data_IF_992476534307
#
_entry.id   IF_992476534307
#
_cell.length_a   1.000
_cell.length_b   1.000
_cell.length_c   1.000
_cell.angle_alpha   90.00
_cell.angle_beta   90.00
_cell.angle_gamma   90.00
#
_symmetry.space_group_name_H-M   'P 1'
#
loop_
_entity.id
_entity.type
_entity.pdbx_description
1 polymer ?
#
# COMPACT_ATOMS: atom_id res chain seq x y z
N UNK A 1 4.25 14.73 -42.40
CA UNK A 1 3.01 15.38 -41.52
C UNK A 1 2.16 14.56 -40.84
N UNK A 2 2.54 13.28 -41.16
CA UNK A 2 1.07 12.07 -40.47
C UNK A 2 2.00 11.66 -39.20
N UNK A 3 3.28 12.01 -39.19
CA UNK A 3 4.46 11.49 -37.61
C UNK A 3 3.89 12.64 -36.83
N UNK A 4 3.67 13.56 -37.12
CA UNK A 4 3.94 14.92 -36.16
C UNK A 4 2.44 14.94 -35.56
N UNK A 5 1.06 14.32 -36.22
CA UNK A 5 -0.23 14.11 -35.68
C UNK A 5 -0.46 13.12 -34.93
N UNK A 6 0.34 12.15 -35.31
CA UNK A 6 0.26 10.71 -34.15
C UNK A 6 0.76 10.65 -32.92
N UNK A 7 1.55 11.83 -32.84
CA UNK A 7 2.43 12.12 -31.37
C UNK A 7 1.87 13.19 -30.73
N UNK A 8 1.26 14.22 -31.34
CA UNK A 8 0.56 15.16 -30.51
C UNK A 8 -1.26 13.90 -30.17
N UNK A 9 -1.50 13.70 -30.75
CA UNK A 9 -2.76 12.32 -30.38
C UNK A 9 -2.44 11.52 -29.36
N UNK A 10 -1.16 10.72 -29.25
CA UNK A 10 -0.68 10.32 -28.14
C UNK A 10 -0.45 11.14 -26.67
N UNK A 11 -0.17 12.43 -26.67
CA UNK A 11 0.40 13.02 -25.68
C UNK A 11 -0.98 13.88 -25.24
N UNK A 12 -2.15 14.41 -26.06
CA UNK A 12 -2.91 14.89 -25.51
C UNK A 12 -4.37 13.59 -24.61
N UNK A 13 -4.32 12.47 -25.22
CA UNK A 13 -4.97 11.28 -24.76
C UNK A 13 -4.01 11.22 -23.57
N UNK A 14 -2.96 10.98 -22.86
CA UNK A 14 -2.35 11.29 -22.30
C UNK A 14 -2.33 12.10 -20.88
N UNK A 15 -2.56 13.31 -21.57
CA UNK A 15 -2.77 14.36 -20.33
C UNK A 15 -4.54 14.46 -19.90
N UNK A 16 -5.25 13.27 -20.69
CA UNK A 16 -6.61 13.23 -20.28
C UNK A 16 -6.72 12.03 -19.66
N UNK A 17 -5.56 11.03 -18.71
CA UNK A 17 -5.65 10.04 -18.10
C UNK A 17 -5.65 10.80 -16.45
N UNK A 18 -6.16 9.86 -15.24
CA UNK A 18 -5.93 10.54 -14.62
C UNK A 18 -4.57 10.45 -13.44
N UNK A 19 -4.14 9.69 -14.32
CA UNK A 19 -2.06 9.44 -14.20
C UNK A 19 -1.65 10.71 -14.49
N UNK A 20 -2.25 11.45 -15.59
CA UNK A 20 -1.40 13.30 -15.56
C UNK A 20 -1.79 14.07 -14.56
N UNK A 21 -3.01 13.86 -13.78
CA UNK A 21 -2.99 14.71 -12.60
C UNK A 21 -1.89 14.40 -11.54
N UNK A 22 -1.79 12.55 -11.09
CA UNK A 22 -0.89 12.32 -10.06
C UNK A 22 0.38 12.68 -10.56
N UNK A 23 1.10 12.39 -11.76
CA UNK A 23 2.08 12.83 -12.54
C UNK A 23 2.56 14.46 -12.27
N UNK A 24 1.67 15.21 -12.34
CA UNK A 24 1.72 16.74 -12.32
C UNK A 24 1.81 17.03 -10.80
N UNK A 25 1.23 16.39 -9.95
CA UNK A 25 1.41 16.54 -8.31
C UNK A 25 2.42 15.49 -7.38
N UNK A 26 3.07 14.98 -8.48
CA UNK A 26 4.57 14.19 -7.84
C UNK A 26 5.57 15.70 -8.09
N UNK A 27 5.37 16.05 -9.83
CA UNK A 27 6.11 16.93 -9.94
C UNK A 27 6.45 18.64 -9.07
N UNK A 28 5.17 18.58 -8.93
CA UNK A 28 4.66 19.85 -7.81
C UNK A 28 5.47 19.36 -6.64
N UNK A 29 4.64 18.66 -6.30
CA UNK A 29 5.58 17.88 -4.64
C UNK A 29 7.05 18.29 -4.80
N UNK A 30 8.05 17.48 -5.42
CA UNK A 30 9.05 17.18 -6.00
C UNK A 30 9.84 18.69 -5.77
N UNK A 31 8.94 19.51 -6.40
CA UNK A 31 9.83 21.05 -6.46
C UNK A 31 9.47 21.93 -5.24
N UNK A 32 8.60 21.95 -4.48
CA UNK A 32 8.40 22.03 -3.32
C UNK A 32 9.41 21.62 -2.18
N UNK A 33 9.14 20.22 -2.48
CA UNK A 33 10.64 19.64 -1.62
C UNK A 33 11.60 20.19 -1.39
N UNK A 34 12.03 20.38 -2.92
CA UNK A 34 13.57 20.97 -3.32
C UNK A 34 13.73 22.68 -2.81
N UNK A 35 12.83 23.25 -3.02
CA UNK A 35 12.97 24.45 -2.36
C UNK A 35 12.71 23.93 -0.96
N UNK A 36 11.79 23.76 0.50
CA UNK A 36 12.29 23.75 0.91
C UNK A 36 13.61 23.13 1.96
N UNK A 37 14.05 21.81 1.09
CA UNK A 37 14.92 21.60 1.72
C UNK A 37 16.50 21.48 1.01
N UNK A 38 17.50 21.69 0.63
CA UNK A 38 18.63 20.70 -0.26
C UNK A 38 18.91 19.90 -0.04
N UNK A 39 18.61 19.26 0.76
CA UNK A 39 18.86 17.27 0.72
C UNK A 39 17.63 16.61 -0.25
N UNK A 40 17.00 17.70 -0.75
CA UNK A 40 15.87 16.83 -1.64
C UNK A 40 16.38 16.99 -2.67
N UNK A 41 17.74 17.52 -3.10
CA UNK A 41 18.55 17.47 -4.37
C UNK A 41 19.53 16.49 -4.44
N UNK A 42 19.60 15.69 -3.43
CA UNK A 42 20.54 14.78 -3.38
C UNK A 42 19.43 13.29 -3.63
N UNK A 43 19.59 12.48 -4.80
CA UNK A 43 19.03 11.20 -4.61
C UNK A 43 19.47 10.22 -3.90
N UNK A 44 20.49 10.78 -3.50
CA UNK A 44 20.97 9.33 -2.61
C UNK A 44 19.96 9.46 -0.72
N UNK A 45 19.64 10.91 -0.79
CA UNK A 45 18.82 10.98 0.25
C UNK A 45 17.45 11.17 -0.16
N UNK A 46 16.70 11.57 -1.23
CA UNK A 46 15.35 11.00 -1.30
C UNK A 46 15.66 9.23 -1.53
N UNK A 47 15.87 8.71 -1.76
CA UNK A 47 15.89 7.34 -1.77
C UNK A 47 16.25 6.04 -0.49
N UNK A 48 17.09 7.15 0.36
CA UNK A 48 17.32 6.24 1.58
C UNK A 48 16.09 6.48 2.96
N UNK A 49 15.12 7.67 2.03
CA UNK A 49 13.87 8.30 2.49
C UNK A 49 12.63 7.80 2.30
N UNK A 50 12.88 6.87 1.13
CA UNK A 50 11.83 6.07 0.68
C UNK A 50 12.00 4.93 1.02
N UNK A 51 13.01 4.36 1.61
CA UNK A 51 13.08 2.68 2.58
C UNK A 51 12.35 2.48 3.42
N UNK A 52 11.79 4.24 4.35
CA UNK A 52 10.89 4.06 4.81
C UNK A 52 9.70 3.74 5.50
N UNK A 53 9.17 3.80 3.94
CA UNK A 53 7.62 3.88 4.00
C UNK A 53 7.62 2.49 2.62
N UNK A 54 8.62 1.46 2.11
CA UNK A 54 8.07 0.96 1.31
C UNK A 54 7.69 -0.37 2.06
N UNK A 55 7.23 -1.12 2.81
CA UNK A 55 6.58 -1.47 3.48
C UNK A 55 5.36 -1.18 3.28
N UNK A 56 4.86 -0.17 3.25
CA UNK A 56 3.13 0.55 3.14
C UNK A 56 3.03 0.83 1.98
N UNK A 57 4.24 0.77 0.97
CA UNK A 57 3.99 1.33 -0.69
C UNK A 57 3.86 -0.35 -1.19
N UNK A 58 4.70 -1.29 -0.60
CA UNK A 58 3.85 -2.45 -1.03
C UNK A 58 2.97 -3.14 -0.55
N UNK A 59 1.72 -2.72 0.48
CA UNK A 59 1.07 -3.51 0.89
C UNK A 59 -0.22 -2.55 -0.01
N UNK A 60 0.50 -1.47 -0.46
CA UNK A 60 -0.99 -0.35 -1.42
C UNK A 60 -1.01 -0.66 -2.68
N UNK A 61 -0.12 -1.96 -3.23
CA UNK A 61 -0.20 -2.87 -4.49
C UNK A 61 -1.65 -3.51 -3.98
N UNK A 62 -1.73 -4.65 -2.83
CA UNK A 62 -2.84 -5.27 -2.91
C UNK A 62 -3.91 -4.77 -2.54
N UNK A 63 -3.84 -3.39 -1.64
CA UNK A 63 -5.19 -2.18 -1.49
C UNK A 63 -5.44 -1.59 -2.72
N UNK A 64 -4.53 -1.74 -3.63
CA UNK A 64 -5.23 -1.01 -5.05
C UNK A 64 -6.53 -1.99 -5.75
N UNK A 65 -5.77 -3.61 -5.60
CA UNK A 65 -6.72 -4.74 -6.29
C UNK A 65 -8.41 -4.66 -5.62
N UNK A 66 -8.35 -4.62 -4.04
CA UNK A 66 -9.35 -4.58 -2.96
C UNK A 66 -10.32 -3.36 -3.29
N UNK A 67 -9.54 -2.16 -3.56
CA UNK A 67 -10.49 -0.68 -3.72
C UNK A 67 -10.94 -1.01 -5.57
N UNK A 68 -10.51 -1.21 -6.08
CA UNK A 68 -11.28 -1.73 -7.60
C UNK A 68 -11.48 -2.34 -7.63
N UNK A 69 -11.63 -3.81 -6.63
CA UNK A 69 -13.28 -4.70 -6.23
C UNK A 69 -14.11 -4.24 -5.21
N UNK A 70 -14.13 -2.94 -5.01
CA UNK A 70 -14.87 -1.98 -4.30
C UNK A 70 -15.46 -1.85 -2.94
N UNK A 71 -14.01 -2.53 -2.65
CA UNK A 71 -13.85 -3.15 -0.71
C UNK A 71 -12.99 -1.96 -0.66
N UNK A 72 -12.88 -1.97 0.65
CA UNK A 72 -11.32 -1.52 1.36
C UNK A 72 -11.04 -2.08 2.83
N UNK A 73 -9.33 -2.46 2.89
CA UNK A 73 -9.21 -3.55 4.26
C UNK A 73 -8.38 -2.75 4.94
N UNK A 74 -8.61 -2.14 6.10
CA UNK A 74 -8.19 -1.19 7.35
C UNK A 74 -7.59 -2.24 8.04
N UNK A 75 -7.48 -3.79 8.27
CA UNK A 75 -6.61 -4.16 8.90
C UNK A 75 -5.47 -4.44 9.11
N UNK A 76 -5.00 -4.11 7.96
CA UNK A 76 -3.94 -4.32 7.05
C UNK A 76 -2.19 -3.62 7.98
N UNK A 77 -2.08 -2.56 8.71
CA UNK A 77 -1.42 -2.55 10.01
C UNK A 77 -1.34 -3.70 10.68
N UNK A 78 -2.91 -3.83 11.21
CA UNK A 78 -2.67 -4.51 12.60
C UNK A 78 -2.39 -5.98 12.31
N UNK A 79 -2.67 -6.45 11.22
CA UNK A 79 -2.21 -7.51 10.64
C UNK A 79 -0.30 -7.67 10.40
N UNK A 80 0.23 -6.37 10.03
CA UNK A 80 1.67 -6.35 9.91
C UNK A 80 2.00 -6.46 11.64
N UNK A 81 1.58 -5.65 12.39
CA UNK A 81 2.16 -5.52 14.00
C UNK A 81 1.86 -6.97 15.14
N UNK A 82 0.38 -8.01 14.45
CA UNK A 82 0.07 -8.90 14.72
C UNK A 82 0.51 -10.08 14.69
N UNK A 83 1.51 -10.35 13.42
CA UNK A 83 2.00 -11.41 12.30
C UNK A 83 3.87 -10.91 13.17
N UNK A 84 3.71 -9.85 13.17
CA UNK A 84 4.93 -9.41 13.52
C UNK A 84 5.44 -9.77 15.10
N UNK A 85 4.71 -9.46 15.87
CA UNK A 85 4.69 -10.09 17.25
C UNK A 85 4.92 -11.28 17.67
N UNK A 86 3.71 -12.36 17.04
CA UNK A 86 4.10 -13.27 16.99
C UNK A 86 5.06 -13.81 16.55
N UNK A 87 6.00 -13.53 15.54
CA UNK A 87 7.33 -14.00 15.20
C UNK A 87 8.13 -13.69 15.79
N UNK A 88 8.08 -12.48 16.36
CA UNK A 88 9.14 -12.20 17.43
C UNK A 88 9.25 -12.85 18.93
N UNK A 89 7.63 -13.42 19.22
CA UNK A 89 8.03 -13.84 20.30
C UNK A 89 8.10 -15.36 20.19
N UNK A 90 7.69 -16.53 18.94
CA UNK A 90 8.65 -17.86 18.52
C UNK A 90 10.10 -17.52 18.37
N UNK A 91 10.49 -16.83 18.09
CA UNK A 91 11.85 -16.61 18.19
C UNK A 91 12.77 -16.39 20.04
N UNK A 92 12.11 -15.05 20.22
CA UNK A 92 12.66 -15.90 21.88
C UNK A 92 11.98 -16.52 22.58
N UNK A 93 10.88 -17.47 21.82
CA UNK A 93 11.10 -18.54 22.66
C UNK A 93 11.54 -20.25 22.42
N UNK A 94 12.93 -19.50 21.45
CA UNK A 94 13.67 -20.59 20.96
C UNK A 94 13.44 -21.03 19.47
N UNK A 95 12.24 -20.78 19.06
CA UNK A 95 12.28 -20.84 17.83
C UNK A 95 13.28 -20.31 16.34
N UNK A 96 14.12 -21.13 15.43
CA UNK A 96 14.60 -20.40 14.77
C UNK A 96 13.96 -19.15 13.81
N UNK A 97 14.51 -18.28 13.59
CA UNK A 97 13.65 -17.21 12.55
C UNK A 97 12.98 -17.36 11.67
N UNK A 98 13.89 -18.29 11.09
CA UNK A 98 13.53 -18.66 9.43
C UNK A 98 12.19 -19.21 9.50
N UNK A 99 11.76 -20.05 10.76
CA UNK A 99 10.80 -21.17 10.97
C UNK A 99 9.63 -20.17 11.31
N UNK A 100 9.66 -19.27 11.91
CA UNK A 100 9.50 -18.24 12.79
C UNK A 100 8.56 -17.07 11.42
N UNK A 101 9.33 -17.43 10.52
CA UNK A 101 8.85 -15.92 9.22
C UNK A 101 8.35 -16.79 8.66
N UNK A 102 8.50 -18.20 8.45
CA UNK A 102 7.49 -19.04 7.10
C UNK A 102 5.74 -18.78 8.58
N UNK A 103 6.00 -19.12 9.34
CA UNK A 103 4.73 -19.52 10.44
C UNK A 103 4.05 -18.06 10.16
N UNK A 104 4.76 -17.23 10.39
CA UNK A 104 3.73 -15.80 10.88
C UNK A 104 2.89 -15.20 8.54
N UNK A 105 3.87 -15.82 7.98
CA UNK A 105 3.32 -15.96 6.90
C UNK A 105 2.31 -16.31 6.65
N UNK A 106 1.78 -17.72 7.17
CA UNK A 106 1.12 -19.26 7.34
C UNK A 106 -0.22 -17.85 7.89
N UNK A 107 0.22 -17.45 9.59
CA UNK A 107 -0.66 -16.37 9.88
C UNK A 107 -1.60 -15.41 9.23
N UNK A 108 -0.76 -14.65 8.54
CA UNK A 108 -0.78 -13.30 7.82
C UNK A 108 -1.75 -13.44 6.99
N UNK A 109 -2.01 -14.95 6.06
CA UNK A 109 -2.70 -15.66 5.13
C UNK A 109 -3.72 -16.02 6.21
N UNK A 110 -4.02 -16.55 7.12
CA UNK A 110 -5.43 -16.88 7.85
C UNK A 110 -6.22 -15.92 8.56
N UNK A 111 -5.64 -14.89 8.84
CA UNK A 111 -6.21 -13.65 9.89
C UNK A 111 -6.68 -12.87 7.96
N UNK A 112 -6.09 -12.85 7.12
CA UNK A 112 -6.39 -12.39 5.56
C UNK A 112 -7.41 -13.17 5.40
N UNK A 113 -7.69 -14.37 5.29
CA UNK A 113 -8.53 -15.24 5.19
C UNK A 113 -9.82 -15.51 6.49
N UNK A 114 -9.53 -15.13 7.39
CA UNK A 114 -10.74 -14.94 8.52
C UNK A 114 -11.55 -13.58 8.05
N UNK A 115 -11.07 -12.46 7.20
CA UNK A 115 -11.30 -11.32 6.74
C UNK A 115 -12.08 -11.65 5.61
N UNK A 116 -11.85 -12.75 4.44
CA UNK A 116 -11.94 -12.57 3.11
C UNK A 116 -13.63 -13.39 3.35
N UNK A 117 -13.74 -14.76 4.08
CA UNK A 117 -14.14 -15.44 4.91
C UNK A 117 -15.90 -14.56 5.04
N UNK A 118 -15.71 -13.54 6.26
CA UNK A 118 -16.74 -12.78 6.27
C UNK A 118 -17.23 -12.06 5.60
N UNK A 119 -16.47 -11.07 4.34
CA UNK A 119 -17.11 -10.85 3.87
C UNK A 119 -17.70 -10.99 2.14
N UNK A 120 -16.78 -12.55 1.96
CA UNK A 120 -17.04 -13.13 0.74
C UNK A 120 -18.52 -14.15 0.82
N UNK A 121 -18.10 -14.88 1.78
CA UNK A 121 -19.44 -16.26 2.26
C UNK A 121 -20.26 -15.28 3.31
N UNK A 122 -20.41 -14.59 4.60
CA UNK A 122 -21.23 -14.14 5.20
C UNK A 122 -21.93 -12.93 4.70
N UNK A 123 -21.51 -12.10 3.31
CA UNK A 123 -22.02 -10.79 3.03
C UNK A 123 -21.63 -9.90 3.89
N UNK A 124 -21.06 -9.90 4.78
CA UNK A 124 -20.92 -8.53 5.55
C UNK A 124 -19.75 -7.58 4.93
N UNK A 125 -20.63 -6.14 5.28
CA UNK A 125 -19.73 -5.14 4.45
C UNK A 125 -17.94 -5.04 4.88
N UNK A 126 -17.26 -4.95 4.08
CA UNK A 126 -15.91 -5.17 4.21
C UNK A 126 -15.05 -4.15 5.36
N UNK A 127 -15.68 -2.92 5.03
CA UNK A 127 -15.35 -1.79 6.26
C UNK A 127 -15.50 -1.89 7.70
N UNK A 128 -16.91 -3.01 7.75
CA UNK A 128 -16.89 -2.88 9.21
C UNK A 128 -16.20 -3.90 9.34
N UNK A 129 -16.46 -5.29 8.72
CA UNK A 129 -15.28 -6.76 9.03
C UNK A 129 -13.87 -5.97 9.67
N UNK A 130 -13.26 -4.81 8.61
CA UNK A 130 -12.11 -5.20 8.67
C UNK A 130 -11.24 -4.07 9.37
N UNK A 131 -12.50 -3.04 10.12
CA UNK A 131 -11.83 -2.19 11.29
C UNK A 131 -12.57 -3.01 12.75
N UNK A 132 -13.36 -3.58 12.31
CA UNK A 132 -13.38 -4.87 13.42
C UNK A 132 -12.32 -5.76 13.87
N UNK A 133 -11.57 -6.56 13.15
CA UNK A 133 -10.71 -6.93 13.46
C UNK A 133 -9.28 -6.23 12.97
N UNK A 134 -9.33 -5.22 12.42
CA UNK A 134 -8.33 -3.85 12.55
C UNK A 134 -7.73 -4.25 14.41
N UNK A 135 -9.16 -4.18 15.02
CA UNK A 135 -8.72 -3.45 16.51
C UNK A 135 -8.76 -4.88 17.68
N UNK A 136 -9.14 -6.29 16.97
CA UNK A 136 -8.82 -7.46 17.37
C UNK A 136 -7.47 -7.96 17.24
N UNK A 137 -6.91 -7.40 15.68
CA UNK A 137 -5.75 -8.12 15.72
C UNK A 137 -4.33 -7.37 16.52
N UNK A 138 -4.77 -6.02 16.48
CA UNK A 138 -3.94 -5.03 17.61
C UNK A 138 -4.26 -5.68 18.99
N UNK A 139 -5.50 -6.20 19.46
CA UNK A 139 -5.37 -6.83 20.71
C UNK A 139 -4.96 -7.48 21.49
N UNK A 140 -4.96 -8.47 19.92
CA UNK A 140 -4.03 -10.10 20.30
C UNK A 140 -2.26 -9.54 20.69
N UNK A 141 -1.70 -8.45 19.78
CA UNK A 141 -0.49 -8.01 20.13
C UNK A 141 -0.09 -7.65 21.26
N UNK A 142 -1.53 -6.50 21.55
CA UNK A 142 -0.89 -6.09 23.04
C UNK A 142 -1.53 -7.14 24.36
N UNK A 143 -2.28 -8.19 24.13
CA UNK A 143 -2.17 -8.95 25.15
C UNK A 143 -0.61 -9.91 25.34
N UNK A 144 -0.05 -9.96 24.06
CA UNK A 144 0.92 -10.70 24.32
C UNK A 144 2.13 -10.09 25.10
N UNK A 145 2.11 -8.73 24.20
CA UNK A 145 3.52 -8.00 24.33
C UNK A 145 3.44 -6.90 25.33
N UNK A 146 2.50 -6.58 25.70
CA UNK A 146 1.99 -5.35 26.93
C UNK A 146 2.08 -4.35 26.52
N UNK A 147 2.78 -3.90 26.97
CA UNK A 147 3.65 -1.92 26.96
C UNK A 147 4.49 -2.36 26.46
N UNK A 148 5.53 -3.15 26.52
CA UNK A 148 6.74 -3.66 25.97
C UNK A 148 7.13 -3.61 24.28
N UNK A 149 8.64 -3.92 24.22
CA UNK A 149 9.22 -4.06 22.96
C UNK A 149 9.71 -5.43 22.92
N UNK A 150 9.29 -6.44 22.20
CA UNK A 150 10.40 -7.20 21.54
C UNK A 150 11.26 -7.05 20.84
N UNK A 151 12.80 -7.25 21.02
CA UNK A 151 14.18 -7.17 19.83
C UNK A 151 14.76 -7.83 19.96
N UNK A 152 15.96 -7.63 19.80
CA UNK A 152 17.47 -8.43 19.65
C UNK A 152 17.34 -9.66 18.82
N UNK A 153 16.96 -9.11 17.63
CA UNK A 153 16.24 -10.22 16.27
C UNK A 153 18.46 -10.93 15.69
N UNK A 154 18.19 -11.67 15.00
CA UNK A 154 19.63 -12.12 14.62
C UNK A 154 20.38 -11.27 13.68
N UNK A 155 21.10 -11.06 13.56
CA UNK A 155 22.34 -10.13 12.59
C UNK A 155 21.81 -10.07 11.03
N UNK A 156 21.48 -11.27 10.42
CA UNK A 156 21.24 -11.36 9.19
C UNK A 156 19.81 -10.74 8.82
N UNK A 157 18.52 -10.99 9.60
CA UNK A 157 17.42 -9.94 9.77
C UNK A 157 17.55 -9.19 10.15
N UNK A 158 18.61 -8.53 11.08
CA UNK A 158 18.47 -6.53 11.15
C UNK A 158 19.20 -6.31 9.68
N UNK A 159 19.88 -7.23 8.83
CA UNK A 159 20.76 -6.42 8.07
C UNK A 159 19.94 -6.44 5.98
N UNK A 160 18.64 -6.80 6.62
CA UNK A 160 18.03 -7.18 5.65
C UNK A 160 17.77 -5.82 4.41
N UNK A 161 17.61 -5.03 5.15
CA UNK A 161 17.24 -3.29 4.63
C UNK A 161 18.45 -2.92 4.14
N UNK A 162 19.90 -3.27 4.68
CA UNK A 162 20.99 -2.44 4.79
C UNK A 162 22.09 -3.28 3.48
N UNK A 163 21.56 -4.45 2.86
CA UNK A 163 21.87 -5.01 1.92
C UNK A 163 22.00 -4.07 0.68
N UNK A 164 22.98 -3.32 -0.22
CA UNK A 164 23.01 -2.82 -0.93
C UNK A 164 22.59 -3.69 -3.02
N UNK A 165 21.56 -3.54 -3.14
CA UNK A 165 21.70 -4.83 -3.81
C UNK A 165 22.63 -3.88 -5.68
N UNK A 166 22.01 -2.61 -5.74
CA UNK A 166 22.85 -1.63 -6.40
C UNK A 166 23.04 -0.59 -6.16
N UNK A 167 24.29 0.27 -6.91
CA UNK A 167 24.65 2.06 -6.41
C UNK A 167 24.40 2.19 -8.12
N UNK A 168 24.00 3.64 -8.13
CA UNK A 168 24.30 4.54 -8.56
C UNK A 168 24.92 5.91 -8.48
N UNK A 169 26.20 5.94 -9.11
CA UNK A 169 26.94 6.94 -7.99
C UNK A 169 27.07 6.93 -6.79
N UNK A 170 26.88 7.46 -6.19
CA UNK A 170 26.46 7.52 -4.23
C UNK A 170 25.24 6.83 -3.81
N UNK A 171 24.36 7.18 -4.51
CA UNK A 171 23.20 6.63 -4.21
C UNK A 171 23.05 4.91 -3.82
N UNK A 172 22.63 4.51 -3.08
CA UNK A 172 22.34 2.94 -2.58
C UNK A 172 20.93 2.20 -2.56
N UNK A 173 20.66 1.57 -3.61
CA UNK A 173 19.49 1.25 -3.79
C UNK A 173 19.67 -0.20 -3.02
N UNK A 174 18.40 -0.61 -1.85
CA UNK A 174 18.17 -1.40 -1.11
C UNK A 174 17.39 -2.68 -1.67
N UNK A 175 17.53 -3.54 -0.77
CA UNK A 175 16.27 -5.02 -1.42
C UNK A 175 15.51 -4.46 -1.03
N UNK A 176 14.33 -4.01 -0.28
CA UNK A 176 13.06 -3.39 -0.21
C UNK A 176 12.44 -2.48 -1.58
N UNK A 177 13.14 -1.76 -2.04
CA UNK A 177 12.83 -0.85 -2.94
C UNK A 177 13.05 -1.85 -3.96
N UNK A 178 13.89 -3.09 -4.72
CA UNK A 178 14.21 -3.61 -5.37
C UNK A 178 12.98 -4.53 -5.25
N UNK A 179 12.40 -4.80 -3.88
CA UNK A 179 10.92 -5.84 -3.74
C UNK A 179 9.95 -4.87 -4.07
N UNK A 180 9.85 -4.04 -3.98
CA UNK A 180 8.87 -3.04 -3.97
C UNK A 180 8.56 -2.87 -5.54
N UNK A 181 9.72 -2.90 -6.25
CA UNK A 181 9.52 -2.70 -8.23
C UNK A 181 9.23 -3.87 -8.62
N UNK A 182 9.27 -5.32 -7.90
CA UNK A 182 9.09 -6.31 -8.35
C UNK A 182 8.15 -6.66 -8.08
N UNK A 183 7.49 -6.27 -7.34
CA UNK A 183 6.04 -7.00 -6.70
C UNK A 183 5.09 -5.80 -7.19
N UNK A 184 5.64 -4.65 -7.90
CA UNK A 184 4.90 -3.33 -8.57
C UNK A 184 4.32 -4.45 -10.08
N UNK A 185 5.69 -4.79 -11.00
CA UNK A 185 5.23 -5.61 -12.04
C UNK A 185 4.45 -6.38 -11.87
N UNK A 186 4.96 -7.39 -10.72
CA UNK A 186 3.63 -9.19 -10.65
C UNK A 186 2.32 -8.07 -10.58
N UNK A 187 2.59 -7.44 -9.75
CA UNK A 187 0.89 -6.50 -9.43
C UNK A 187 0.05 -5.93 -10.54
N UNK A 188 0.80 -5.24 -11.48
CA UNK A 188 0.90 -4.56 -12.81
C UNK A 188 0.19 -6.05 -14.00
N UNK A 189 0.98 -7.01 -13.74
CA UNK A 189 0.29 -8.10 -14.90
C UNK A 189 -0.67 -9.06 -14.08
N UNK A 190 -1.25 -9.29 -13.32
CA UNK A 190 -2.06 -9.70 -12.56
C UNK A 190 -2.94 -8.78 -12.77
N UNK A 191 -3.01 -7.41 -12.71
CA UNK A 191 -4.68 -6.78 -12.94
C UNK A 191 -4.49 -6.39 -14.24
N UNK A 192 -3.66 -6.10 -15.14
CA UNK A 192 -3.73 -5.41 -16.69
C UNK A 192 -3.91 -6.56 -17.43
N UNK A 193 -3.45 -7.81 -17.43
CA UNK A 193 -2.99 -9.24 -18.37
C UNK A 193 -3.72 -10.49 -18.41
N UNK A 194 -4.15 -10.59 -16.79
CA UNK A 194 -4.81 -11.77 -16.47
C UNK A 194 -6.45 -11.87 -16.34
N UNK A 195 -6.92 -13.10 -16.43
CA UNK A 195 -8.78 -13.30 -16.40
C UNK A 195 -9.00 -12.56 -14.92
N UNK A 196 -8.21 -12.81 -14.32
CA UNK A 196 -8.41 -12.45 -12.56
C UNK A 196 -8.81 -10.75 -12.50
N UNK A 197 -7.71 -10.28 -13.31
CA UNK A 197 -7.57 -8.51 -12.91
C UNK A 197 -9.14 -8.32 -13.96
N UNK A 198 -9.34 -8.70 -14.83
CA UNK A 198 -10.35 -8.66 -15.65
C UNK A 198 -11.89 -8.59 -14.50
N UNK A 199 -11.93 -9.35 -13.79
CA UNK A 199 -12.70 -9.97 -12.92
C UNK A 199 -12.97 -8.95 -11.70
N UNK A 200 -11.78 -8.61 -11.16
CA UNK A 200 -11.34 -7.94 -10.22
C UNK A 200 -12.03 -6.31 -10.61
N UNK A 201 -12.24 -5.99 -11.78
CA UNK A 201 -12.74 -4.80 -12.42
C UNK A 201 -13.83 -4.99 -12.70
N UNK A 202 -15.02 -6.37 -13.00
CA UNK A 202 -16.58 -6.51 -13.35
C UNK A 202 -16.90 -6.41 -12.05
N UNK A 203 -16.19 -7.03 -10.66
CA UNK A 203 -16.91 -7.04 -9.15
C UNK A 203 -17.24 -5.59 -8.91
N UNK A 204 -15.88 -4.87 -9.06
CA UNK A 204 -16.28 -3.35 -8.48
C UNK A 204 -17.03 -2.40 -9.62
N UNK A 205 -17.49 -2.64 -10.48
CA UNK A 205 -18.33 -1.74 -11.40
C UNK A 205 -19.77 -2.54 -11.26
N UNK A 206 -19.95 -4.03 -10.93
CA UNK A 206 -21.50 -4.20 -10.58
C UNK A 206 -21.33 -5.95 -10.15
N UNK A 207 -21.11 -5.82 -9.35
CA UNK A 207 -21.38 -7.20 -8.63
C UNK A 207 -21.98 -8.39 -8.76
N UNK A 208 -23.52 -7.78 -9.32
CA UNK A 208 -24.49 -8.49 -9.66
C UNK A 208 -24.23 -8.90 -11.13
N UNK A 209 -23.87 -7.82 -12.01
CA UNK A 209 -24.17 -7.85 -13.16
C UNK A 209 -22.47 -8.65 -13.63
N UNK A 210 -21.74 -8.98 -12.44
CA UNK A 210 -20.71 -10.06 -12.63
C UNK A 210 -21.16 -11.58 -12.16
N UNK A 211 -21.60 -11.31 -11.42
CA UNK A 211 -22.35 -13.16 -10.83
C UNK A 211 -22.93 -14.08 -12.65
N UNK A 212 -23.99 -13.18 -12.74
CA UNK A 212 -24.63 -13.18 -13.51
C UNK A 212 -23.75 -13.76 -15.29
N UNK A 213 -22.26 -13.03 -15.10
CA UNK A 213 -22.04 -13.34 -16.34
C UNK A 213 -20.90 -14.48 -15.87
N UNK A 214 -20.97 -15.00 -15.40
CA UNK A 214 -20.46 -16.08 -14.57
C UNK A 214 -18.82 -16.14 -13.60
N UNK A 215 -19.04 -14.90 -13.24
CA UNK A 215 -17.62 -14.80 -12.79
C UNK A 215 -17.40 -15.14 -10.85
N UNK A 216 -17.01 -15.80 -10.47
CA UNK A 216 -16.78 -16.15 -8.92
C UNK A 216 -16.34 -15.62 -8.33
N UNK A 217 -16.89 -14.22 -8.10
CA UNK A 217 -16.81 -12.98 -7.24
C UNK A 217 -16.45 -13.19 -5.39
N UNK A 218 -16.98 -14.62 -5.01
CA UNK A 218 -16.77 -14.54 -3.87
C UNK A 218 -15.46 -15.39 -3.55
N UNK A 219 -14.53 -16.66 -4.23
CA UNK A 219 -13.22 -16.63 -4.35
C UNK A 219 -12.53 -16.09 -4.67
N UNK A 220 -12.83 -14.95 -5.48
CA UNK A 220 -11.91 -13.54 -6.22
C UNK A 220 -11.39 -12.65 -4.51
N UNK A 221 -13.26 -12.60 -4.29
CA UNK A 221 -12.96 -11.89 -2.99
C UNK A 221 -11.91 -11.85 -2.13
N UNK A 222 -12.17 -13.64 -1.33
CA UNK A 222 -11.31 -14.59 -0.29
C UNK A 222 -10.25 -14.33 -0.97
N UNK A 223 -9.43 -14.54 -2.14
CA UNK A 223 -8.66 -14.48 -2.75
C UNK A 223 -7.91 -13.01 -2.77
N UNK A 224 -8.38 -12.10 -2.65
CA UNK A 224 -7.76 -10.67 -2.61
C UNK A 224 -7.19 -10.19 -1.20
N UNK A 225 -7.97 -10.67 -0.06
CA UNK A 225 -8.00 -10.59 1.13
C UNK A 225 -6.97 -11.67 1.67
N UNK A 226 -6.67 -13.08 1.59
CA UNK A 226 -5.84 -13.63 1.63
C UNK A 226 -4.30 -13.30 1.32
N UNK A 227 -4.53 -12.31 -0.17
CA UNK A 227 -3.17 -11.76 -1.10
C UNK A 227 -3.00 -10.54 -0.19
N UNK A 228 -4.09 -9.95 0.81
CA UNK A 228 -3.97 -8.68 1.51
C UNK A 228 -3.30 -9.26 2.99
N UNK A 229 -3.70 -10.12 3.43
CA UNK A 229 -2.98 -10.63 4.54
C UNK A 229 -1.33 -11.25 4.60
N UNK A 230 -1.05 -12.07 3.66
CA UNK A 230 -0.01 -12.52 3.29
C UNK A 230 1.04 -11.38 2.87
N UNK A 231 0.58 -10.48 2.07
CA UNK A 231 1.74 -8.91 2.14
C UNK A 231 1.87 -8.49 3.22
N UNK A 232 0.37 -8.37 3.94
CA UNK A 232 0.64 -7.38 5.44
C UNK A 232 1.84 -8.39 6.26
N UNK A 233 1.81 -9.69 6.30
CA UNK A 233 2.53 -9.57 6.82
C UNK A 233 3.88 -9.99 6.57
N UNK A 234 4.63 -10.33 5.02
CA UNK A 234 5.60 -10.06 4.47
C UNK A 234 6.10 -8.48 5.14
N UNK A 235 5.44 -7.69 4.29
CA UNK A 235 5.58 -5.84 5.18
C UNK A 235 5.90 -5.58 6.46
N UNK A 236 5.08 -6.45 7.68
CA UNK A 236 5.11 -6.52 9.11
C UNK A 236 6.17 -6.99 9.24
N UNK A 237 6.94 -7.82 8.69
CA UNK A 237 8.38 -8.41 8.99
C UNK A 237 9.57 -7.63 8.50
N UNK A 238 9.30 -7.08 6.95
CA UNK A 238 10.12 -6.06 6.98
C UNK A 238 10.31 -5.02 7.88
N UNK A 239 9.17 -4.25 8.50
CA UNK A 239 9.31 -2.93 9.04
C UNK A 239 10.08 -3.68 10.46
N UNK A 240 9.83 -4.98 11.02
CA UNK A 240 10.24 -5.13 12.02
C UNK A 240 11.84 -5.38 11.89
N UNK A 241 12.31 -5.86 10.84
CA UNK A 241 14.00 -5.93 10.13
C UNK A 241 15.03 -4.50 10.51
N UNK A 242 13.40 -3.25 9.92
CA UNK A 242 14.34 -2.08 9.84
C UNK A 242 13.94 -1.14 11.35
N UNK A 243 12.86 -1.77 11.89
CA UNK A 243 12.72 -0.74 13.40
C UNK A 243 13.92 -1.60 14.52
N UNK A 244 14.37 -2.84 14.30
CA UNK A 244 15.17 -3.54 14.95
C UNK A 244 14.33 -4.15 16.55
N UNK A 245 13.04 -4.04 15.91
CA UNK A 245 11.90 -3.93 17.76
C UNK A 245 10.47 -4.44 16.99
N UNK A 246 9.70 -4.71 17.92
CA UNK A 246 8.26 -4.54 17.58
C UNK A 246 7.02 -4.62 18.84
N UNK A 247 6.49 -3.77 18.70
CA UNK A 247 5.37 -3.31 19.59
C UNK A 247 4.19 -3.17 19.19
N UNK A 248 3.02 -3.05 19.93
CA UNK A 248 1.74 -3.42 19.19
C UNK A 248 1.01 -2.04 18.82
N UNK A 249 1.67 -0.89 19.39
CA UNK A 249 1.32 0.08 18.86
C UNK A 249 1.74 0.99 17.85
N UNK A 250 2.40 -0.18 17.13
CA UNK A 250 3.08 0.62 15.23
C UNK A 250 2.23 0.49 14.44
N UNK A 251 2.69 1.68 13.62
CA UNK A 251 1.72 1.34 12.53
C UNK A 251 0.22 1.65 13.08
N UNK A 252 -0.59 2.50 13.39
CA UNK A 252 -0.96 2.93 14.05
C UNK A 252 -1.12 4.42 13.43
N UNK A 253 -3.05 4.71 12.13
CA UNK A 253 -2.90 5.85 11.18
C UNK A 253 -2.40 5.14 9.87
N UNK A 254 -1.20 4.29 9.96
CA UNK A 254 -1.19 4.28 8.62
C UNK A 254 -1.94 3.37 7.63
N UNK A 255 -2.96 2.61 8.18
CA UNK A 255 -4.10 2.57 7.31
C UNK A 255 -4.53 3.39 5.96
N UNK A 256 -4.64 4.75 6.83
CA UNK A 256 -5.00 5.75 6.04
C UNK A 256 -3.64 6.55 5.02
N UNK A 257 -2.72 6.09 5.20
CA UNK A 257 -1.37 6.41 4.29
C UNK A 257 -1.74 5.46 3.26
N UNK A 258 -1.62 4.60 3.58
CA UNK A 258 -1.89 3.37 2.32
C UNK A 258 -3.08 3.39 1.47
N UNK A 259 -4.33 3.77 1.92
CA UNK A 259 -5.57 4.50 1.70
C UNK A 259 -5.03 5.70 0.36
N UNK A 260 -4.29 6.28 0.78
CA UNK A 260 -4.23 7.80 0.12
C UNK A 260 -3.25 7.22 -0.93
N UNK A 261 -2.44 6.32 -1.01
CA UNK A 261 -1.37 5.90 -2.20
C UNK A 261 -2.41 5.55 -3.16
N UNK A 262 -3.25 4.67 -2.59
CA UNK A 262 -4.33 4.05 -3.25
C UNK A 262 -5.16 5.07 -4.51
N UNK A 263 -5.88 5.87 -3.80
CA UNK A 263 -6.97 6.72 -4.04
C UNK A 263 -6.27 8.09 -4.92
N UNK A 264 -5.37 8.35 -4.65
CA UNK A 264 -4.07 9.60 -5.11
C UNK A 264 -3.61 8.80 -6.34
N UNK A 265 -3.52 7.30 -6.29
CA UNK A 265 -3.38 7.07 -7.81
C UNK A 265 -4.23 7.00 -8.74
N UNK A 266 -5.53 7.78 -8.46
CA UNK A 266 -6.62 7.70 -9.29
C UNK A 266 -7.04 6.18 -9.28
N UNK A 267 -6.97 5.43 -8.66
CA UNK A 267 -8.46 4.38 -7.96
C UNK A 267 -9.58 5.02 -7.40
N UNK A 268 -10.68 4.81 -8.12
CA UNK A 268 -12.04 4.96 -7.65
C UNK A 268 -12.47 4.19 -6.07
N UNK A 269 -12.77 5.22 -5.20
CA UNK A 269 -13.49 4.89 -4.14
C UNK A 269 -14.45 3.68 -3.80
N UNK A 270 -15.28 4.09 -4.94
CA UNK A 270 -16.31 3.14 -5.32
C UNK A 270 -15.89 1.80 -6.09
N UNK A 271 -14.91 1.53 -6.71
CA UNK A 271 -14.64 0.53 -7.29
C UNK A 271 -14.74 0.13 -8.85
N UNK A 272 -14.54 -0.54 -9.83
CA UNK A 272 -14.60 -0.30 -11.52
C UNK A 272 -13.26 0.26 -11.69
N UNK A 273 -12.48 1.03 -11.14
CA UNK A 273 -11.50 1.97 -11.82
C UNK A 273 -10.11 2.01 -10.80
N UNK A 274 -9.28 1.78 -11.38
CA UNK A 274 -7.83 2.17 -11.08
C UNK A 274 -6.64 1.42 -11.02
N UNK A 275 -5.16 1.91 -11.37
CA UNK A 275 -4.23 0.85 -11.88
C UNK A 275 -2.95 0.99 -11.06
N UNK A 276 -2.46 0.14 -11.23
CA UNK A 276 -1.13 -0.15 -10.20
C UNK A 276 -0.14 0.77 -10.38
N UNK A 277 -0.08 1.01 -11.82
CA UNK A 277 0.98 2.66 -12.27
C UNK A 277 0.81 3.70 -11.59
N UNK A 278 -0.69 3.83 -11.48
CA UNK A 278 -1.20 5.24 -10.43
C UNK A 278 -0.40 4.90 -9.38
N UNK A 279 -0.69 3.70 -8.38
CA UNK A 279 -0.42 3.66 -7.25
C UNK A 279 0.97 4.31 -7.17
N UNK A 280 1.50 2.88 -7.94
CA UNK A 280 3.33 3.59 -8.08
C UNK A 280 3.60 4.62 -7.85
N UNK A 281 3.45 5.73 -8.92
CA UNK A 281 3.66 6.94 -8.54
C UNK A 281 3.31 7.85 -7.45
N UNK A 282 1.77 7.17 -6.81
CA UNK A 282 1.42 8.30 -5.83
C UNK A 282 1.91 7.80 -4.37
N UNK A 283 2.36 6.54 -4.89
CA UNK A 283 3.00 6.03 -3.50
C UNK A 283 4.68 7.27 -3.62
N UNK A 284 5.06 7.51 -4.49
CA UNK A 284 6.81 8.54 -4.35
C UNK A 284 6.19 9.83 -3.93
N UNK A 285 4.67 10.33 -4.36
CA UNK A 285 4.11 11.27 -4.15
C UNK A 285 4.27 11.72 -2.27
N UNK A 286 3.54 10.36 -1.41
CA UNK A 286 3.13 10.34 -0.04
C UNK A 286 4.82 10.63 0.92
N UNK A 287 5.65 9.69 -0.21
CA UNK A 287 6.77 9.44 0.62
C UNK A 287 7.61 10.79 0.82
N UNK A 288 7.65 11.55 -0.76
CA UNK A 288 8.31 12.74 -0.67
C UNK A 288 7.84 13.93 0.28
N UNK A 289 6.91 13.92 0.52
CA UNK A 289 5.97 14.80 1.47
C UNK A 289 6.04 13.79 2.46
N UNK A 290 5.53 13.32 3.38
CA UNK A 290 5.89 12.95 4.61
C UNK A 290 7.58 12.99 5.12
N UNK A 291 8.25 12.69 3.71
CA UNK A 291 10.11 12.68 4.41
C UNK A 291 10.19 15.06 4.58
N UNK A 292 9.37 15.52 3.61
CA UNK A 292 9.75 16.48 3.67
C UNK A 292 9.01 17.57 5.05
N UNK A 293 7.89 16.85 5.22
CA UNK A 293 6.71 17.13 6.38
C UNK A 293 8.19 16.96 7.46
N UNK A 294 8.37 15.81 7.67
CA UNK A 294 9.95 15.44 8.46
C UNK A 294 10.91 16.37 8.96
N UNK A 295 11.53 16.66 7.45
CA UNK A 295 12.73 17.12 7.56
C UNK A 295 12.15 18.85 8.30
N UNK A 296 11.18 19.38 7.53
CA UNK A 296 10.56 20.97 8.39
C UNK A 296 10.43 20.98 9.45
N UNK A 297 10.64 19.79 10.16
CA UNK A 297 10.19 19.09 11.71
C UNK A 297 8.91 19.79 11.97
N UNK A 298 7.99 19.17 11.11
CA UNK A 298 6.44 19.16 11.40
C UNK A 298 6.60 17.96 12.16
N UNK A 299 5.64 18.44 13.35
CA UNK A 299 4.68 17.38 14.47
C UNK A 299 4.53 15.96 13.69
N UNK A 300 4.36 14.95 14.18
CA UNK A 300 3.50 13.88 13.71
C UNK A 300 2.34 13.98 13.79
N UNK A 301 1.43 14.51 14.55
CA UNK A 301 0.26 15.00 15.08
C UNK A 301 -0.43 15.77 13.86
N UNK A 302 0.67 17.08 13.25
CA UNK A 302 0.71 18.00 12.13
C UNK A 302 0.72 16.96 10.69
N UNK A 303 1.42 16.21 10.69
CA UNK A 303 1.62 15.50 9.75
C UNK A 303 0.75 14.52 9.35
N UNK A 304 -0.54 13.77 10.68
CA UNK A 304 -1.43 13.06 10.10
C UNK A 304 -2.65 14.00 10.00
N UNK A 305 -3.00 15.69 10.27
CA UNK A 305 -4.02 16.40 9.79
C UNK A 305 -3.71 16.47 8.41
N UNK A 306 -2.52 16.80 7.90
CA UNK A 306 -1.83 16.93 6.14
C UNK A 306 -2.68 15.77 5.36
N UNK A 307 -2.22 14.61 6.21
CA UNK A 307 -2.52 13.21 5.49
C UNK A 307 -3.60 13.32 5.25
N UNK A 308 -4.68 13.10 5.93
CA UNK A 308 -6.04 13.23 6.09
C UNK A 308 -6.90 14.60 5.37
N UNK A 309 -6.15 15.74 4.70
CA UNK A 309 -6.68 16.28 4.04
C UNK A 309 -6.08 16.11 2.61
N UNK A 310 -5.06 15.95 2.47
CA UNK A 310 -4.53 15.00 1.05
C UNK A 310 -5.73 13.69 0.91
N UNK A 311 -6.18 13.07 1.77
CA UNK A 311 -6.76 11.54 1.51
C UNK A 311 -8.14 12.31 1.18
N UNK A 312 -8.90 13.13 1.64
CA UNK A 312 -9.96 14.12 1.17
C UNK A 312 -9.75 14.42 -0.33
N UNK A 313 -8.61 15.49 -0.59
CA UNK A 313 -8.83 16.08 -1.64
C UNK A 313 -8.76 14.73 -2.88
N UNK A 314 -7.81 14.04 -2.43
CA UNK A 314 -7.71 12.48 -3.55
C UNK A 314 -8.93 11.97 -4.12
N UNK A 315 -10.26 12.43 -3.16
CA UNK A 315 -11.56 12.03 -3.52
C UNK A 315 -12.04 13.37 -3.99
N UNK A 316 -12.09 14.30 -3.72
CA UNK A 316 -12.81 15.25 -3.70
C UNK A 316 -12.70 15.75 -5.32
N UNK A 317 -11.27 15.76 -5.42
CA UNK A 317 -11.20 16.92 -6.96
C UNK A 317 -11.22 15.42 -8.22
N UNK A 318 -11.25 14.29 -8.19
CA UNK A 318 -11.36 13.31 -9.28
C UNK A 318 -13.37 13.50 -9.56
N UNK A 319 -14.01 13.57 -8.18
CA UNK A 319 -15.58 13.42 -8.26
C UNK A 319 -15.97 14.43 -8.63
N UNK A 320 -15.78 15.48 -8.01
CA UNK A 320 -16.02 17.34 -9.22
C UNK A 320 -15.84 17.29 -10.46
N UNK A 321 -14.35 16.56 -10.78
CA UNK A 321 -13.64 16.61 -12.44
C UNK A 321 -15.03 15.36 -13.37
N UNK A 322 -15.39 14.19 -12.62
CA UNK A 322 -15.85 13.69 -13.14
C UNK A 322 -17.67 14.13 -13.21
N UNK A 323 -18.06 14.75 -12.17
CA UNK A 323 -19.38 15.60 -12.48
C UNK A 323 -19.65 16.60 -13.58
N UNK A 324 -18.41 17.47 -13.64
CA UNK A 324 -18.32 18.33 -14.63
C UNK A 324 -18.72 17.77 -16.12
N UNK A 325 -17.65 16.29 -16.53
CA UNK A 325 -18.11 15.96 -17.67
C UNK A 325 -19.51 15.23 -18.01
N UNK A 326 -19.90 15.15 -17.12
CA UNK A 326 -21.24 14.34 -17.35
C UNK A 326 -21.89 15.16 -17.39
N UNK A 327 -22.09 16.47 -17.26
CA UNK A 327 -22.80 17.51 -17.61
C UNK A 327 -23.00 18.17 -18.66
N UNK A 328 -21.53 18.01 -19.43
CA UNK A 328 -20.92 18.35 -20.78
C UNK A 328 -21.16 17.53 -21.77
N UNK A 329 -21.85 16.34 -21.71
CA UNK A 329 -21.70 15.28 -22.84
C UNK A 329 -23.56 15.12 -22.66
#
# INVERSE_FOLDING_TARGET
MEKSVSRQLGFTKLLKRREAFTVALLIVVLAVSMLLSSNFRDLAYVLKSATRYMEYAMVALTMTLIIIAGMIDLSVPSIMVCTGTLVAMMYTGGMSMGLAIIVGLVIGAALGTLNGLLISYMKLPAMMVTIGTMNAYRGISQIFIGDKSIGSFPDWFNSIEKIPVFKIGNAKFGVTILAFILLAVVFYLLLHRTRMGRSIYAIGLNESAAIYSGVKTKQIKLLLFILSGLMSAFTGMLMMSRLLLVRWDMAIGDELDIVTMVLLGGTDIMGGRGSIVGTFIAVFIVIILKTGLLVANVTANAQMFIMGLLLLISIIIPNIMQSYRTKKG
#
